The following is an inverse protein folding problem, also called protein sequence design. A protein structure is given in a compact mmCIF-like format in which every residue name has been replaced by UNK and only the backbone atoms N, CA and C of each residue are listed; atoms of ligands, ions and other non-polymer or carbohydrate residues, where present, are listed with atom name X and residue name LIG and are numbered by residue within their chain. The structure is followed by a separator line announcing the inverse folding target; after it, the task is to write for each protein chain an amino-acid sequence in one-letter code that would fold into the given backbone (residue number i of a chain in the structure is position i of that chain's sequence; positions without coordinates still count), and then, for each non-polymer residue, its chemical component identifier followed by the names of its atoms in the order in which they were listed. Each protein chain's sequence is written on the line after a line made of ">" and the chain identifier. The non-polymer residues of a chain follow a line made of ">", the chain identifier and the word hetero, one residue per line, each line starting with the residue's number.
data_IF_109482470168
#
_entry.id   IF_109482470168
#
_cell.length_a   1.000
_cell.length_b   1.000
_cell.length_c   1.000
_cell.angle_alpha   90.00
_cell.angle_beta   90.00
_cell.angle_gamma   90.00
#
_symmetry.space_group_name_H-M   'P 1'
#
loop_
_entity.id
_entity.type
_entity.pdbx_description
1 polymer ?
#
# COMPACT_ATOMS: atom_id res chain seq x y z
N UNK A 1 5.56 11.46 34.52
CA UNK A 1 5.97 10.78 33.13
C UNK A 1 6.77 9.67 32.93
N UNK A 2 5.86 8.95 32.20
CA UNK A 2 6.56 7.26 32.42
C UNK A 2 7.07 7.34 31.08
N UNK A 3 8.39 6.88 31.82
CA UNK A 3 9.72 6.52 30.66
C UNK A 3 8.69 5.21 29.70
N UNK A 4 8.47 5.47 28.67
CA UNK A 4 8.71 4.21 27.48
C UNK A 4 9.45 3.13 27.49
N UNK A 5 9.17 2.31 27.23
CA UNK A 5 10.00 0.94 27.04
C UNK A 5 10.73 1.11 25.83
N UNK A 6 12.24 0.78 26.09
CA UNK A 6 13.24 0.93 25.12
C UNK A 6 12.78 -0.12 23.91
N UNK A 7 12.88 -0.12 22.81
CA UNK A 7 13.39 -1.65 22.15
C UNK A 7 14.46 -1.23 20.87
N UNK A 8 15.32 -2.29 21.36
CA UNK A 8 16.22 -2.40 20.11
C UNK A 8 16.13 -3.54 19.04
N UNK A 9 16.36 -2.72 18.12
CA UNK A 9 16.58 -3.37 16.44
C UNK A 9 17.70 -3.53 15.83
N UNK A 10 18.49 -4.69 15.64
CA UNK A 10 19.50 -4.83 15.89
C UNK A 10 19.75 -5.86 14.55
N UNK A 11 21.42 -6.23 14.08
CA UNK A 11 21.84 -6.91 12.66
C UNK A 11 20.74 -6.80 11.53
N UNK A 12 20.43 -5.09 11.47
CA UNK A 12 19.81 -5.24 10.26
C UNK A 12 20.16 -3.84 8.82
N UNK A 13 20.08 -3.82 7.92
CA UNK A 13 20.14 -3.04 6.83
C UNK A 13 19.52 -1.64 7.26
N UNK A 14 19.64 -0.82 7.61
CA UNK A 14 18.70 0.54 8.29
C UNK A 14 18.73 1.26 6.88
N UNK A 15 18.16 1.92 6.82
CA UNK A 15 18.40 2.92 5.53
C UNK A 15 18.13 4.27 6.18
N UNK A 16 19.34 5.23 5.85
CA UNK A 16 19.07 6.69 6.46
C UNK A 16 18.98 8.05 5.60
N UNK A 17 18.11 8.49 5.65
CA UNK A 17 18.23 9.46 4.21
C UNK A 17 19.31 10.48 4.92
N UNK A 18 20.44 10.74 4.58
CA UNK A 18 21.61 11.58 4.47
C UNK A 18 20.98 13.05 4.71
N UNK A 19 21.56 13.89 5.40
CA UNK A 19 21.24 14.99 5.25
C UNK A 19 22.37 15.85 4.18
N UNK A 20 21.66 16.28 3.04
CA UNK A 20 22.11 16.65 2.06
C UNK A 20 22.80 17.97 2.00
N UNK A 21 23.98 17.59 2.30
CA UNK A 21 24.87 18.58 1.87
C UNK A 21 25.54 19.06 0.41
N UNK A 22 24.88 20.82 0.10
CA UNK A 22 25.16 20.76 -0.94
C UNK A 22 24.39 20.86 -2.19
N UNK A 23 23.84 21.58 -3.27
CA UNK A 23 22.99 22.02 -4.58
C UNK A 23 22.28 21.06 -4.21
N UNK A 24 20.92 20.96 -4.76
CA UNK A 24 20.08 19.83 -5.57
C UNK A 24 20.19 18.71 -6.38
N UNK A 25 21.09 19.02 -7.21
CA UNK A 25 21.96 18.43 -8.09
C UNK A 25 22.95 17.53 -8.26
N UNK A 26 23.48 17.96 -6.86
CA UNK A 26 25.18 17.19 -6.37
C UNK A 26 24.50 15.75 -6.32
N UNK A 27 25.32 14.67 -6.55
CA UNK A 27 25.27 13.58 -5.93
C UNK A 27 25.26 13.08 -4.49
N UNK A 28 24.75 12.66 -3.92
CA UNK A 28 24.74 12.00 -2.54
C UNK A 28 25.51 11.35 -1.91
N UNK A 29 26.42 11.53 -0.96
CA UNK A 29 27.63 10.56 -0.42
C UNK A 29 26.90 9.48 0.57
N UNK A 30 26.08 8.20 -0.71
CA UNK A 30 25.75 7.50 0.70
C UNK A 30 26.99 6.72 1.51
N UNK A 31 26.99 7.08 2.88
CA UNK A 31 27.67 6.71 3.59
C UNK A 31 27.48 4.98 4.27
N UNK A 32 26.34 4.64 3.33
CA UNK A 32 26.49 3.20 3.47
C UNK A 32 24.86 2.81 4.90
N UNK A 33 24.45 2.14 5.26
CA UNK A 33 23.15 1.18 5.90
C UNK A 33 24.03 1.15 7.65
N UNK A 34 23.15 2.21 8.32
CA UNK A 34 23.10 1.75 9.62
C UNK A 34 22.74 -0.13 10.07
N UNK A 35 23.41 -0.16 11.27
CA UNK A 35 23.24 -2.08 11.41
C UNK A 35 22.25 -2.25 12.55
N UNK A 36 22.17 -1.19 13.62
CA UNK A 36 20.68 -1.01 14.35
C UNK A 36 20.00 0.47 14.57
N UNK A 37 18.92 0.38 14.95
CA UNK A 37 18.09 1.44 16.22
C UNK A 37 17.39 1.18 17.15
N UNK A 38 17.01 2.18 17.92
CA UNK A 38 16.62 2.11 19.48
C UNK A 38 15.01 2.55 18.88
N UNK A 39 13.88 2.36 19.84
CA UNK A 39 12.70 3.08 19.35
C UNK A 39 12.19 3.00 20.83
N UNK A 40 11.61 4.46 21.45
CA UNK A 40 10.64 4.00 22.07
C UNK A 40 9.47 5.36 22.24
N UNK A 41 8.73 4.52 22.81
CA UNK A 41 7.03 4.73 22.36
C UNK A 41 7.15 4.43 20.36
N UNK A 42 6.56 5.65 19.75
CA UNK A 42 6.34 5.89 18.28
C UNK A 42 7.97 6.33 18.18
N UNK A 43 8.64 6.63 18.44
CA UNK A 43 9.76 7.66 18.53
C UNK A 43 10.84 7.04 18.15
N UNK A 44 11.71 6.99 17.02
CA UNK A 44 13.20 6.48 16.79
C UNK A 44 14.49 7.13 18.00
N UNK A 45 14.55 6.45 18.77
CA UNK A 45 15.67 7.23 19.76
C UNK A 45 16.99 7.73 19.77
N UNK A 46 17.72 6.49 18.81
CA UNK A 46 18.77 6.21 18.48
C UNK A 46 19.22 5.18 17.20
N UNK A 47 19.99 5.74 16.31
CA UNK A 47 20.48 4.89 15.17
C UNK A 47 22.01 4.73 15.29
N UNK A 48 22.57 3.74 14.68
CA UNK A 48 23.79 3.38 14.85
C UNK A 48 24.37 2.16 13.71
N UNK A 49 25.77 2.17 13.82
CA UNK A 49 26.43 1.38 12.78
C UNK A 49 27.28 0.86 13.64
N UNK A 50 27.85 -1.03 13.25
CA UNK A 50 28.60 -2.06 13.74
C UNK A 50 28.12 -2.26 14.80
N UNK A 51 28.69 -2.46 15.94
CA UNK A 51 28.26 -3.20 17.15
C UNK A 51 27.31 -2.15 18.16
N UNK A 52 26.27 -3.01 18.65
CA UNK A 52 25.54 -1.63 19.55
C UNK A 52 26.24 -1.46 21.10
N UNK A 53 26.59 -0.23 21.56
CA UNK A 53 27.08 -0.30 22.42
C UNK A 53 26.24 -0.57 23.73
N UNK A 54 27.29 -0.94 24.99
CA UNK A 54 26.77 -1.80 26.07
C UNK A 54 25.52 -0.70 26.45
N UNK A 55 25.32 0.42 26.83
CA UNK A 55 24.38 1.43 27.42
C UNK A 55 23.44 0.99 27.19
N UNK A 56 23.49 1.83 25.18
CA UNK A 56 22.41 1.19 24.27
C UNK A 56 21.84 -0.24 25.13
N UNK A 57 22.31 -1.50 24.66
CA UNK A 57 21.96 -2.47 25.35
C UNK A 57 20.85 -2.86 26.61
N UNK A 58 21.92 -2.32 27.38
CA UNK A 58 21.44 -1.85 28.82
C UNK A 58 20.12 -1.18 29.26
N UNK A 59 19.92 -0.44 28.45
CA UNK A 59 18.25 0.32 27.98
C UNK A 59 17.76 -0.12 27.56
N UNK A 60 17.53 -1.13 26.93
CA UNK A 60 16.58 -2.15 25.71
C UNK A 60 16.17 -3.14 26.33
N UNK A 61 14.74 -2.86 27.00
CA UNK A 61 13.70 -3.84 27.67
C UNK A 61 13.57 -5.15 26.51
N UNK A 62 13.23 -4.27 25.29
CA UNK A 62 13.08 -5.82 24.31
C UNK A 62 14.37 -5.62 23.37
N UNK A 63 15.05 -6.49 22.72
CA UNK A 63 15.97 -6.84 21.83
C UNK A 63 15.52 -7.79 20.73
N UNK A 64 15.15 -6.86 19.49
CA UNK A 64 14.41 -7.80 18.08
C UNK A 64 16.29 -7.34 17.17
N UNK A 65 16.00 -8.89 16.51
CA UNK A 65 16.79 -9.40 15.75
C UNK A 65 16.68 -8.94 14.10
N UNK A 66 16.60 -8.39 13.09
CA UNK A 66 16.24 -7.93 11.80
C UNK A 66 16.90 -9.35 10.84
N UNK A 67 18.27 -10.23 11.08
CA UNK A 67 17.97 -10.86 10.40
C UNK A 67 18.89 -10.73 8.99
N UNK A 68 19.81 -9.37 9.79
CA UNK A 68 20.30 -9.11 8.13
C UNK A 68 19.06 -8.39 7.01
N UNK A 69 18.12 -8.40 7.12
CA UNK A 69 16.92 -7.78 6.50
C UNK A 69 17.48 -6.20 6.60
N UNK A 70 16.36 -5.17 4.97
CA UNK A 70 16.44 -4.12 5.36
C UNK A 70 15.46 -3.01 5.74
N UNK A 71 15.77 -2.39 6.63
CA UNK A 71 14.77 -1.32 7.44
C UNK A 71 14.54 -0.17 6.08
N UNK A 72 13.39 0.03 5.93
CA UNK A 72 13.06 1.31 5.60
C UNK A 72 12.39 2.41 6.05
N UNK A 73 12.23 3.34 6.02
CA UNK A 73 11.60 4.66 6.30
C UNK A 73 9.45 3.88 5.83
N UNK A 74 8.44 4.08 6.80
CA UNK A 74 7.41 3.75 6.23
C UNK A 74 7.19 4.79 4.56
N UNK A 75 6.78 3.68 3.70
CA UNK A 75 6.32 4.65 2.36
C UNK A 75 5.27 5.72 2.68
N UNK A 76 5.52 6.95 2.20
CA UNK A 76 4.67 8.26 1.78
C UNK A 76 4.27 8.61 0.50
N UNK A 77 2.66 8.12 0.85
CA UNK A 77 2.56 8.52 -0.42
C UNK A 77 2.14 10.12 -0.60
N UNK A 78 2.12 11.02 -1.49
CA UNK A 78 2.13 12.58 -1.70
C UNK A 78 0.96 13.09 -2.17
N UNK A 79 0.41 11.99 -3.09
CA UNK A 79 -0.98 12.11 -4.31
C UNK A 79 -1.65 10.75 -3.99
N UNK A 80 -2.92 10.78 -3.21
CA UNK A 80 -3.74 9.72 -3.22
C UNK A 80 -5.01 9.89 -2.97
N UNK A 81 -5.76 9.35 -3.82
CA UNK A 81 -7.70 9.39 -3.78
C UNK A 81 -8.22 8.45 -2.31
N UNK A 82 -7.82 8.47 -1.63
CA UNK A 82 -7.85 7.52 -0.09
C UNK A 82 -9.54 7.14 -0.43
N UNK A 83 -10.56 7.65 -0.02
CA UNK A 83 -11.74 7.32 0.19
C UNK A 83 -11.88 6.54 -1.64
N UNK A 84 -11.77 7.12 -2.77
CA UNK A 84 -11.86 6.22 -3.72
C UNK A 84 -11.66 4.73 -4.08
N UNK A 85 -10.13 4.63 -3.67
CA UNK A 85 -9.48 3.61 -3.06
C UNK A 85 -10.40 2.15 -2.42
N UNK A 86 -10.97 3.10 -1.51
CA UNK A 86 -11.92 2.36 -0.57
C UNK A 86 -13.12 2.00 -1.44
N UNK A 87 -13.60 2.63 -2.11
CA UNK A 87 -15.26 2.63 -2.66
C UNK A 87 -14.68 2.00 -3.57
N UNK A 88 -13.51 1.54 -4.37
CA UNK A 88 -13.21 0.75 -5.45
C UNK A 88 -13.93 -0.67 -5.58
N UNK A 89 -13.48 -0.79 -3.55
CA UNK A 89 -13.11 -2.58 -3.20
C UNK A 89 -14.73 -2.69 -2.94
N UNK A 90 -15.93 -1.71 -3.14
CA UNK A 90 -17.20 -2.51 -3.21
C UNK A 90 -17.89 -2.45 -4.50
N UNK A 91 -17.31 -1.66 -5.47
CA UNK A 91 -17.58 -1.49 -6.45
C UNK A 91 -17.94 -2.93 -7.44
N UNK A 92 -18.53 -3.56 -8.57
CA UNK A 92 -18.59 -4.13 -9.33
C UNK A 92 -17.30 -4.61 -10.44
N UNK A 93 -16.61 -5.71 -10.07
CA UNK A 93 -15.46 -6.11 -11.30
C UNK A 93 -16.13 -6.37 -12.53
N UNK A 94 -16.11 -5.76 -13.54
CA UNK A 94 -16.92 -6.21 -15.04
C UNK A 94 -15.14 -5.95 -15.73
N UNK A 95 -13.83 -6.45 -15.54
CA UNK A 95 -13.21 -6.71 -15.75
C UNK A 95 -13.28 -8.16 -16.72
N UNK A 96 -12.81 -8.43 -17.88
CA UNK A 96 -13.02 -9.93 -18.68
C UNK A 96 -14.64 -10.01 -18.61
N UNK A 97 -15.05 -9.48 -18.61
CA UNK A 97 -16.97 -9.83 -19.05
C UNK A 97 -16.94 -10.32 -20.82
N UNK A 98 -17.38 -11.32 -20.51
CA UNK A 98 -17.41 -11.85 -22.51
C UNK A 98 -19.09 -11.85 -23.52
N UNK A 99 -20.20 -11.44 -22.32
CA UNK A 99 -21.05 -11.23 -23.05
C UNK A 99 -21.84 -10.44 -21.82
N UNK A 100 -23.05 -9.95 -22.36
CA UNK A 100 -23.94 -9.47 -21.70
C UNK A 100 -24.57 -9.69 -20.50
N UNK A 101 -25.08 -11.29 -21.05
CA UNK A 101 -25.56 -12.38 -19.99
C UNK A 101 -24.09 -12.56 -18.41
N UNK A 102 -23.29 -12.44 -18.77
CA UNK A 102 -22.13 -12.35 -17.90
C UNK A 102 -22.03 -11.79 -17.11
N UNK A 103 -22.21 -10.67 -17.94
CA UNK A 103 -21.76 -8.85 -17.28
C UNK A 103 -23.18 -8.56 -16.49
N UNK A 104 -24.91 -9.19 -16.75
CA UNK A 104 -25.77 -9.05 -15.85
C UNK A 104 -25.96 -10.20 -14.95
N UNK A 105 -25.03 -11.19 -15.15
CA UNK A 105 -25.06 -12.18 -13.63
C UNK A 105 -24.34 -11.82 -12.69
N UNK A 106 -22.92 -11.13 -13.01
CA UNK A 106 -21.90 -10.41 -11.70
C UNK A 106 -22.58 -9.38 -11.30
N UNK A 107 -23.39 -8.42 -11.85
CA UNK A 107 -23.71 -7.45 -11.57
C UNK A 107 -24.94 -7.51 -10.17
N UNK A 108 -25.83 -8.77 -10.79
CA UNK A 108 -27.23 -9.68 -9.85
C UNK A 108 -26.33 -10.43 -8.65
N UNK A 109 -25.09 -10.86 -9.15
CA UNK A 109 -24.25 -11.73 -7.94
C UNK A 109 -23.48 -10.96 -7.12
N UNK A 110 -23.56 -9.94 -7.22
CA UNK A 110 -22.92 -8.28 -6.51
C UNK A 110 -24.00 -7.84 -5.78
N UNK A 111 -25.21 -7.43 -6.54
CA UNK A 111 -26.33 -6.83 -5.59
C UNK A 111 -26.82 -7.84 -4.73
N UNK A 112 -26.51 -9.43 -4.71
CA UNK A 112 -26.97 -10.12 -3.71
C UNK A 112 -26.22 -10.24 -2.59
N UNK A 113 -25.06 -9.95 -3.01
CA UNK A 113 -24.09 -10.03 -1.53
C UNK A 113 -24.20 -8.53 -0.71
N UNK A 114 -24.89 -7.42 -1.55
CA UNK A 114 -25.20 -6.00 -0.60
C UNK A 114 -26.47 -5.67 -1.22
N UNK A 115 -27.52 -6.75 -0.38
CA UNK A 115 -28.88 -5.91 -0.08
C UNK A 115 -29.51 -5.00 0.29
N UNK A 116 -28.31 -4.12 0.94
CA UNK A 116 -28.88 -2.87 1.19
C UNK A 116 -28.37 -1.42 0.79
N UNK A 117 -27.28 -1.77 -0.45
CA UNK A 117 -26.86 -0.59 -0.96
C UNK A 117 -27.63 -0.24 -2.02
N UNK A 118 -27.93 1.29 -1.72
CA UNK A 118 -28.76 1.93 -2.35
C UNK A 118 -28.38 2.49 -3.87
N UNK A 119 -27.06 2.08 -4.31
CA UNK A 119 -26.49 1.77 -5.85
C UNK A 119 -25.28 1.23 -5.98
N UNK A 120 -25.44 0.44 -7.18
CA UNK A 120 -23.97 -0.49 -7.64
C UNK A 120 -23.51 0.28 -8.57
N UNK A 121 -22.35 0.56 -8.16
CA UNK A 121 -21.47 1.31 -9.21
C UNK A 121 -20.07 -0.12 -9.65
N UNK A 122 -20.11 -0.05 -11.03
CA UNK A 122 -19.10 -0.88 -11.39
C UNK A 122 -17.94 -0.28 -12.38
N UNK A 123 -17.15 -1.02 -12.82
CA UNK A 123 -16.05 -0.63 -14.14
C UNK A 123 -15.67 -1.80 -14.96
N UNK A 124 -14.78 -1.36 -15.81
CA UNK A 124 -13.90 -2.04 -16.40
C UNK A 124 -14.80 -2.90 -17.55
N UNK A 125 -15.60 -3.14 -17.60
CA UNK A 125 -16.39 -3.70 -19.21
C UNK A 125 -15.89 -2.97 -20.67
N UNK A 126 -15.75 -3.85 -21.51
CA UNK A 126 -15.27 -3.47 -22.53
C UNK A 126 -16.42 -3.67 -23.61
N UNK A 127 -16.72 -2.70 -24.86
CA UNK A 127 -17.85 -2.98 -25.44
C UNK A 127 -17.62 -4.47 -26.67
N UNK A 128 -15.96 -4.17 -27.23
CA UNK A 128 -15.50 -4.98 -27.80
C UNK A 128 -15.63 -6.98 -27.62
N UNK A 129 -15.20 -6.75 -26.30
CA UNK A 129 -15.57 -8.45 -25.37
C UNK A 129 -16.95 -8.75 -24.98
N UNK A 130 -17.85 -7.78 -25.33
CA UNK A 130 -19.51 -7.96 -24.48
C UNK A 130 -20.24 -8.71 -26.11
N UNK A 131 -19.40 -8.28 -27.06
CA UNK A 131 -20.41 -8.66 -28.35
C UNK A 131 -19.80 -9.12 -29.71
N UNK A 132 -19.59 -9.53 -30.80
CA UNK A 132 -19.00 -9.51 -31.83
C UNK A 132 -18.73 -8.43 -32.76
N UNK A 133 -19.89 -7.33 -32.31
CA UNK A 133 -19.94 -6.27 -32.84
C UNK A 133 -19.41 -4.84 -32.02
N UNK A 134 -18.80 -4.94 -30.82
CA UNK A 134 -18.99 -4.23 -30.25
C UNK A 134 -19.73 -3.23 -29.63
N UNK A 135 -21.11 -3.92 -28.66
CA UNK A 135 -22.28 -3.11 -28.54
C UNK A 135 -22.03 -2.50 -27.03
N UNK A 136 -22.81 -1.41 -27.61
CA UNK A 136 -22.64 -0.56 -26.05
C UNK A 136 -23.27 -1.68 -24.81
N UNK A 137 -23.04 -1.10 -23.48
CA UNK A 137 -24.05 -1.34 -22.36
C UNK A 137 -25.04 -0.75 -22.61
N UNK A 138 -26.27 -0.38 -22.35
CA UNK A 138 -27.56 0.67 -22.54
C UNK A 138 -28.62 0.26 -21.31
N UNK A 139 -28.92 1.26 -20.78
CA UNK A 139 -29.95 1.17 -19.48
C UNK A 139 -31.18 0.20 -19.50
N UNK A 140 -31.71 -0.08 -21.01
CA UNK A 140 -32.69 -0.88 -21.57
C UNK A 140 -31.76 -1.57 -22.96
N UNK A 141 -31.97 -2.77 -22.68
CA UNK A 141 -31.67 -3.95 -23.86
C UNK A 141 -32.20 -3.68 -25.10
N UNK A 142 -32.14 -2.34 -25.73
CA UNK A 142 -33.14 -2.50 -27.16
C UNK A 142 -31.98 -3.62 -28.09
N UNK A 143 -33.25 -4.46 -29.19
CA UNK A 143 -32.61 -4.51 -30.38
C UNK A 143 -31.80 -3.57 -30.95
N UNK A 144 -30.51 -3.65 -31.03
CA UNK A 144 -29.38 -3.68 -31.90
C UNK A 144 -29.05 -3.97 -32.60
N UNK A 145 -28.93 -3.82 -33.97
CA UNK A 145 -28.51 -4.40 -35.18
C UNK A 145 -26.78 -4.93 -35.16
N UNK A 146 -26.30 -5.66 -35.82
CA UNK A 146 -25.48 -5.32 -36.46
C UNK A 146 -25.33 -4.96 -37.81
#
# INVERSE_FOLDING_TARGET
>A
MTTEATTLYENGKVWQWMPRTGRPSEPRDFAGYASWFTTSGETISAVGHGAVPQDVRALAATVVDLQGHAVLPGLQDSHIHLYHMGEVAHYVDLRGTSSFDDLSARVMAHAAKFPLADWLVGFGWEQDKLSSCARYVVMFPLPQPC
#
